data_IF_434108481538
#
_entry.id   IF_434108481538
#
_cell.length_a   1.000
_cell.length_b   1.000
_cell.length_c   1.000
_cell.angle_alpha   90.00
_cell.angle_beta   90.00
_cell.angle_gamma   90.00
#
_symmetry.space_group_name_H-M   'P 1'
#
loop_
_entity.id
_entity.type
_entity.pdbx_description
1 polymer ?
#
# COMPACT_ATOMS: atom_id res chain seq x y z
N UNK A 1 -53.14 25.23 -22.50
CA UNK A 1 -51.91 25.80 -22.16
C UNK A 1 -50.96 25.02 -21.92
N UNK A 2 -50.34 23.77 -22.95
CA UNK A 2 -49.66 23.19 -22.28
C UNK A 2 -48.18 23.78 -21.95
N UNK A 3 -47.39 23.73 -20.71
CA UNK A 3 -46.55 24.09 -20.06
C UNK A 3 -45.41 23.10 -20.44
N UNK A 4 -44.12 24.15 -20.97
CA UNK A 4 -43.24 23.51 -21.41
C UNK A 4 -41.98 23.32 -21.23
N UNK A 5 -42.42 22.14 -20.76
CA UNK A 5 -41.06 21.78 -19.40
C UNK A 5 -39.74 21.62 -19.92
N UNK A 6 -39.53 21.35 -21.14
CA UNK A 6 -38.19 21.68 -22.21
C UNK A 6 -37.32 22.64 -21.89
N UNK A 7 -38.43 23.85 -21.81
CA UNK A 7 -37.43 25.36 -21.63
C UNK A 7 -37.71 25.65 -19.96
N UNK A 8 -38.20 24.97 -19.32
CA UNK A 8 -37.87 25.11 -17.81
C UNK A 8 -36.59 24.13 -17.35
N UNK A 9 -36.52 22.81 -18.41
CA UNK A 9 -35.55 22.37 -17.74
C UNK A 9 -34.37 22.98 -17.95
N UNK A 10 -34.04 23.87 -19.59
CA UNK A 10 -33.44 24.16 -20.10
C UNK A 10 -32.48 25.46 -19.66
N UNK A 11 -33.47 26.27 -18.81
CA UNK A 11 -33.30 27.45 -17.92
C UNK A 11 -32.89 27.25 -16.58
N UNK A 12 -32.83 26.37 -15.97
CA UNK A 12 -32.66 25.89 -14.47
C UNK A 12 -31.02 24.95 -14.86
N UNK A 13 -30.82 24.45 -15.58
CA UNK A 13 -29.34 24.10 -16.21
C UNK A 13 -28.49 25.15 -16.66
N UNK A 14 -29.22 26.11 -17.31
CA UNK A 14 -27.95 27.16 -17.75
C UNK A 14 -27.55 28.00 -16.73
N UNK A 15 -28.30 28.49 -15.87
CA UNK A 15 -28.01 29.29 -14.43
C UNK A 15 -27.88 28.62 -12.89
N UNK A 16 -27.16 27.68 -13.28
CA UNK A 16 -27.16 26.57 -12.30
C UNK A 16 -25.17 27.00 -12.14
N UNK A 17 -25.33 27.44 -10.62
CA UNK A 17 -23.73 27.90 -10.52
C UNK A 17 -22.86 26.98 -10.46
N UNK A 18 -21.82 26.84 -10.96
CA UNK A 18 -21.24 25.69 -10.63
C UNK A 18 -20.65 26.04 -9.67
N UNK A 19 -21.34 24.98 -8.40
CA UNK A 19 -20.12 24.92 -7.33
C UNK A 19 -19.02 24.12 -7.26
N UNK A 20 -18.05 24.76 -7.46
CA UNK A 20 -16.78 24.30 -7.09
C UNK A 20 -16.63 23.50 -5.95
N UNK A 21 -17.05 22.14 -5.73
CA UNK A 21 -16.59 21.52 -4.40
C UNK A 21 -14.98 21.15 -4.04
N UNK A 22 -14.37 22.04 -4.44
CA UNK A 22 -12.94 21.82 -4.33
C UNK A 22 -12.05 23.38 -3.50
N UNK A 23 -11.47 23.09 -2.79
CA UNK A 23 -11.19 23.92 -1.77
C UNK A 23 -12.15 24.54 -0.80
N UNK A 24 -12.41 23.42 0.15
CA UNK A 24 -12.26 23.85 1.61
C UNK A 24 -11.83 22.94 2.37
N UNK A 25 -10.46 23.21 2.20
CA UNK A 25 -9.30 22.72 3.15
C UNK A 25 -7.99 24.25 3.19
N UNK A 26 -8.23 24.79 3.31
CA UNK A 26 -7.21 26.79 3.39
C UNK A 26 -7.20 26.21 4.92
N UNK A 27 -6.56 25.24 5.28
CA UNK A 27 -6.08 25.66 6.86
C UNK A 27 -5.71 26.83 6.77
N UNK A 28 -5.89 27.97 7.87
CA UNK A 28 -5.90 29.10 7.73
C UNK A 28 -3.77 29.01 8.51
N UNK A 29 -2.93 28.53 7.19
CA UNK A 29 -1.97 28.71 7.65
C UNK A 29 -1.36 30.00 8.67
N UNK A 30 -1.78 29.66 10.07
CA UNK A 30 -1.66 31.68 10.64
C UNK A 30 0.05 31.88 10.09
N UNK A 31 -0.18 33.54 9.39
CA UNK A 31 0.49 33.66 9.15
C UNK A 31 2.38 33.42 10.61
N UNK A 32 2.81 32.30 10.33
CA UNK A 32 4.00 32.18 11.16
C UNK A 32 4.97 33.22 11.01
N UNK A 33 5.48 34.44 11.35
CA UNK A 33 5.92 35.36 11.71
C UNK A 33 7.10 35.37 11.97
N UNK A 34 7.36 34.09 13.22
CA UNK A 34 7.82 34.00 14.31
C UNK A 34 9.05 32.71 14.05
N UNK A 35 10.37 32.36 13.83
CA UNK A 35 11.15 31.14 13.32
C UNK A 35 10.61 29.79 14.71
N UNK A 36 9.88 29.12 14.04
CA UNK A 36 9.52 27.95 14.86
C UNK A 36 10.95 26.61 14.93
N UNK A 37 10.73 25.65 16.20
CA UNK A 37 12.05 24.65 16.02
C UNK A 37 11.26 23.64 14.55
N UNK A 38 12.48 23.18 14.20
CA UNK A 38 11.74 22.30 12.75
C UNK A 38 11.34 20.84 13.53
N UNK A 39 11.63 20.49 14.93
CA UNK A 39 11.17 19.64 15.39
C UNK A 39 9.56 19.44 16.00
N UNK A 40 9.40 20.46 16.45
CA UNK A 40 7.62 21.35 16.51
C UNK A 40 7.39 21.02 15.39
N UNK A 41 7.48 21.13 14.56
CA UNK A 41 6.90 21.86 12.95
C UNK A 41 6.72 20.33 12.35
N UNK A 42 7.71 19.30 12.97
CA UNK A 42 7.70 17.85 12.33
C UNK A 42 7.19 17.07 13.03
N UNK A 43 7.01 17.55 14.26
CA UNK A 43 6.07 16.55 15.03
C UNK A 43 4.49 16.81 14.98
N UNK A 44 3.86 18.08 14.93
CA UNK A 44 3.04 18.82 14.47
C UNK A 44 2.08 17.66 13.07
N UNK A 45 2.77 17.77 12.13
CA UNK A 45 2.89 17.13 10.66
C UNK A 45 2.72 15.84 11.05
N UNK A 46 3.44 15.07 11.90
CA UNK A 46 3.25 13.81 12.15
C UNK A 46 2.06 12.92 13.14
N UNK A 47 1.64 14.34 13.87
CA UNK A 47 0.47 14.04 14.65
C UNK A 47 -1.05 14.64 13.82
N UNK A 48 -1.03 14.80 12.57
CA UNK A 48 -2.09 15.51 11.71
C UNK A 48 -2.91 14.69 10.77
N UNK A 49 -2.08 13.03 11.07
CA UNK A 49 -2.89 12.37 10.91
C UNK A 49 -2.08 11.54 9.71
N UNK A 50 -2.51 10.24 9.40
CA UNK A 50 -1.84 9.12 8.61
C UNK A 50 -0.79 9.64 8.68
N UNK A 51 0.03 10.14 8.89
CA UNK A 51 1.38 10.14 8.66
C UNK A 51 2.44 8.90 10.02
N UNK A 52 1.64 9.23 10.47
CA UNK A 52 2.41 8.32 12.11
C UNK A 52 2.54 6.53 11.69
N UNK A 53 0.61 6.32 10.98
CA UNK A 53 0.67 5.15 10.60
C UNK A 53 1.78 5.02 9.09
N UNK A 54 1.84 6.06 8.27
CA UNK A 54 2.85 5.88 7.05
C UNK A 54 4.37 5.54 7.85
N UNK A 55 5.08 6.61 8.81
CA UNK A 55 5.68 6.07 9.62
C UNK A 55 6.22 4.46 9.85
N UNK A 56 5.27 3.91 10.67
CA UNK A 56 5.55 2.85 11.16
C UNK A 56 5.46 2.11 10.30
N UNK A 57 4.44 1.99 9.28
CA UNK A 57 4.69 1.24 8.28
C UNK A 57 6.25 1.37 7.55
N UNK A 58 6.53 2.53 7.25
CA UNK A 58 8.10 2.65 7.14
C UNK A 58 9.30 1.78 7.82
N UNK A 59 9.17 1.72 9.25
CA UNK A 59 9.68 0.94 10.29
C UNK A 59 9.86 -0.33 10.19
N UNK A 60 9.14 -0.65 9.39
CA UNK A 60 8.97 -2.20 9.01
C UNK A 60 9.94 -2.40 7.86
N UNK A 61 10.33 -1.94 6.66
CA UNK A 61 11.03 -1.69 5.67
C UNK A 61 12.35 -1.66 6.07
N UNK A 62 12.63 -0.37 7.18
CA UNK A 62 14.16 -0.40 7.42
C UNK A 62 14.71 -1.35 8.61
N UNK A 63 13.77 -1.84 9.55
CA UNK A 63 14.39 -2.57 10.51
C UNK A 63 13.68 -4.35 10.38
N UNK A 64 13.14 -4.46 8.92
CA UNK A 64 13.03 -5.82 8.81
C UNK A 64 13.94 -7.11 8.98
N UNK A 65 15.48 -6.90 9.13
CA UNK A 65 16.18 -8.06 9.59
C UNK A 65 15.84 -8.22 11.46
N UNK A 66 15.76 -6.99 12.04
CA UNK A 66 15.30 -6.86 13.09
C UNK A 66 14.02 -7.76 13.82
N UNK A 67 13.57 -7.49 13.02
CA UNK A 67 11.68 -7.80 13.26
C UNK A 67 11.57 -9.47 12.84
N UNK A 68 12.41 -10.18 11.82
CA UNK A 68 11.80 -11.23 11.19
C UNK A 68 13.48 -12.24 11.48
N UNK A 69 14.41 -11.61 11.60
CA UNK A 69 15.69 -12.08 12.30
C UNK A 69 16.53 -12.31 10.94
N UNK A 70 17.80 -12.74 11.07
CA UNK A 70 18.97 -12.87 9.77
C UNK A 70 18.02 -13.56 9.06
N UNK A 71 18.12 -14.89 9.51
CA UNK A 71 17.59 -16.09 8.80
C UNK A 71 16.12 -15.69 7.07
N UNK A 72 15.67 -15.28 7.90
CA UNK A 72 14.81 -14.64 7.52
C UNK A 72 14.67 -13.88 6.20
N UNK A 73 15.02 -12.77 6.85
CA UNK A 73 15.86 -11.25 6.02
C UNK A 73 16.35 -11.83 4.99
N UNK A 74 17.35 -12.58 5.07
CA UNK A 74 18.38 -13.27 3.48
C UNK A 74 17.69 -13.68 2.86
N UNK A 75 16.30 -14.36 3.10
CA UNK A 75 15.58 -14.98 1.96
C UNK A 75 14.08 -14.18 1.21
N UNK A 76 13.99 -12.86 2.09
CA UNK A 76 12.47 -12.44 2.10
C UNK A 76 12.96 -10.36 2.55
N UNK A 77 12.29 -10.28 1.26
CA UNK A 77 12.52 -8.60 1.67
C UNK A 77 10.81 -8.17 1.31
N UNK A 78 10.63 -6.94 2.04
CA UNK A 78 9.22 -6.50 1.68
C UNK A 78 9.10 -5.66 0.67
N UNK A 79 7.75 -5.64 0.20
CA UNK A 79 7.97 -4.67 -1.21
C UNK A 79 7.35 -3.66 -0.84
N UNK A 80 5.58 -3.81 -0.20
CA UNK A 80 5.02 -3.48 -0.10
C UNK A 80 3.87 -3.41 1.07
N UNK A 81 3.42 -2.30 1.17
CA UNK A 81 2.31 -2.43 2.77
C UNK A 81 0.87 -1.74 2.42
N UNK A 82 -0.16 -2.13 1.92
CA UNK A 82 -1.18 -1.50 1.26
C UNK A 82 -2.45 -2.11 1.99
N UNK A 83 -3.26 -1.16 3.22
CA UNK A 83 -4.46 -1.60 3.26
C UNK A 83 -4.31 -2.27 4.09
N UNK A 84 -3.31 -3.23 5.03
CA UNK A 84 -3.00 -3.67 5.62
C UNK A 84 -2.40 -4.71 5.27
N UNK A 85 -2.03 -4.84 3.77
CA UNK A 85 -1.24 -6.07 3.37
C UNK A 85 -0.12 -5.76 3.44
N UNK A 86 0.99 -6.69 4.03
CA UNK A 86 2.17 -6.69 3.55
C UNK A 86 2.69 -7.79 2.65
N UNK A 87 3.19 -7.34 1.27
CA UNK A 87 3.23 -8.05 0.31
C UNK A 87 5.37 -8.18 0.79
N UNK A 88 5.51 -9.62 0.45
CA UNK A 88 6.84 -9.88 0.73
C UNK A 88 7.74 -10.96 -0.54
N UNK A 89 8.45 -10.19 -1.04
CA UNK A 89 9.19 -10.74 -2.08
C UNK A 89 10.26 -11.79 -1.56
N UNK A 90 10.36 -13.36 -2.25
CA UNK A 90 11.11 -14.32 -1.44
C UNK A 90 12.03 -14.41 -2.69
N UNK A 91 13.23 -14.99 -1.94
CA UNK A 91 14.15 -15.19 -2.87
C UNK A 91 14.01 -16.94 -4.00
N UNK A 92 13.62 -17.55 -3.38
CA UNK A 92 12.67 -18.26 -3.97
C UNK A 92 11.08 -19.45 -3.69
N UNK A 93 10.83 -20.03 -4.44
CA UNK A 93 9.30 -20.63 -4.58
C UNK A 93 9.83 -21.83 -3.08
N UNK A 94 10.49 -22.40 -2.90
CA UNK A 94 10.65 -23.09 -1.23
C UNK A 94 10.03 -22.43 -0.21
N UNK A 95 11.36 -21.15 -0.20
CA UNK A 95 11.08 -20.15 0.82
C UNK A 95 9.37 -19.38 1.20
N UNK A 96 8.91 -19.29 -0.36
CA UNK A 96 7.44 -18.67 -0.42
C UNK A 96 6.87 -19.39 0.57
N UNK A 97 6.73 -20.87 -0.03
CA UNK A 97 5.90 -22.09 0.62
C UNK A 97 6.24 -22.08 2.29
N UNK A 98 7.49 -21.96 2.63
CA UNK A 98 7.70 -22.30 3.98
C UNK A 98 7.07 -21.12 4.85
N UNK A 99 7.65 -19.73 4.17
CA UNK A 99 7.07 -18.41 4.98
C UNK A 99 5.74 -18.62 4.45
N UNK A 100 4.85 -19.37 4.02
CA UNK A 100 3.43 -19.30 4.16
C UNK A 100 2.52 -20.37 5.07
N UNK A 101 3.47 -21.07 5.06
CA UNK A 101 3.56 -21.99 6.31
C UNK A 101 3.42 -21.87 7.63
N UNK A 102 4.24 -20.49 8.05
CA UNK A 102 4.23 -19.76 9.48
C UNK A 102 3.92 -18.68 9.17
N UNK A 103 3.05 -18.30 8.43
CA UNK A 103 2.43 -16.55 7.90
C UNK A 103 1.93 -16.34 9.20
N UNK A 104 1.25 -17.15 9.95
CA UNK A 104 0.02 -16.68 11.79
C UNK A 104 1.06 -16.43 12.51
N UNK A 105 2.54 -16.91 13.04
CA UNK A 105 3.24 -16.55 13.49
C UNK A 105 3.94 -15.46 13.18
N UNK A 106 4.28 -15.40 12.14
CA UNK A 106 5.06 -13.50 11.52
C UNK A 106 4.15 -12.79 11.74
N UNK A 107 2.95 -12.91 11.33
CA UNK A 107 2.36 -12.34 11.35
C UNK A 107 2.07 -11.21 13.11
N UNK A 108 2.50 -12.21 13.66
CA UNK A 108 2.43 -12.06 15.18
C UNK A 108 3.54 -11.40 15.35
N UNK A 109 4.97 -11.60 15.27
CA UNK A 109 6.00 -11.04 15.27
C UNK A 109 5.47 -9.56 14.88
N UNK A 110 5.52 -9.36 13.23
CA UNK A 110 5.53 -8.08 12.90
C UNK A 110 4.22 -6.86 13.60
N UNK A 111 3.31 -7.55 13.83
CA UNK A 111 2.34 -6.68 14.20
C UNK A 111 2.80 -6.59 16.14
N UNK A 112 3.31 -7.09 16.57
CA UNK A 112 4.30 -7.10 17.73
C UNK A 112 5.44 -5.84 17.61
N UNK A 113 5.93 -6.21 17.07
CA UNK A 113 7.27 -5.34 17.27
C UNK A 113 6.92 -3.81 16.35
N UNK A 114 6.01 -3.79 15.45
CA UNK A 114 5.69 -2.58 14.62
C UNK A 114 4.43 -1.57 15.41
N UNK A 115 4.20 -1.18 16.89
CA UNK A 115 2.97 -1.10 17.62
C UNK A 115 2.51 0.61 16.31
N UNK A 116 1.61 0.37 15.59
CA UNK A 116 1.15 1.39 14.76
C UNK A 116 0.60 0.80 13.45
N UNK A 117 1.98 0.25 13.21
CA UNK A 117 1.82 0.06 11.28
C UNK A 117 0.45 -1.58 11.57
N UNK A 118 -0.55 -0.85 10.88
CA UNK A 118 -1.84 -1.97 10.57
C UNK A 118 -1.31 -2.93 10.00
N UNK A 119 -0.69 -4.16 9.86
CA UNK A 119 -0.44 -5.45 9.63
C UNK A 119 -1.73 -6.21 10.03
N UNK A 120 -2.37 -6.79 8.94
CA UNK A 120 -3.71 -7.67 9.54
C UNK A 120 -3.39 -9.05 8.16
N UNK A 121 -2.71 -9.04 7.48
CA UNK A 121 -2.25 -10.08 6.05
C UNK A 121 -0.86 -10.00 5.58
N UNK A 122 -0.29 -11.04 5.42
CA UNK A 122 0.73 -11.37 4.60
C UNK A 122 0.49 -11.88 2.83
N UNK A 123 1.40 -11.47 2.37
CA UNK A 123 1.30 -12.09 1.12
C UNK A 123 2.04 -12.54 0.53
N UNK A 124 3.05 -13.58 0.64
CA UNK A 124 4.32 -13.96 0.08
C UNK A 124 4.24 -14.43 -1.43
N UNK A 125 5.14 -13.79 -1.98
CA UNK A 125 5.29 -13.63 -3.89
C UNK A 125 6.71 -14.72 -3.87
N UNK A 126 6.63 -15.38 -4.45
CA UNK A 126 8.26 -16.04 -5.02
C UNK A 126 8.73 -15.26 -5.85
N UNK A 127 10.07 -16.24 -6.30
CA UNK A 127 10.76 -14.52 -7.09
C UNK A 127 9.84 -14.90 -8.66
N UNK A 128 10.03 -14.02 -9.49
CA UNK A 128 9.40 -13.74 -10.63
C UNK A 128 9.64 -15.41 -11.84
N UNK A 129 8.39 -16.00 -11.71
CA UNK A 129 8.75 -16.77 -12.40
C UNK A 129 8.83 -16.91 -13.90
N UNK A 130 9.60 -17.37 -14.86
CA UNK A 130 9.72 -17.14 -16.10
C UNK A 130 8.34 -17.94 -16.74
N UNK A 131 8.25 -16.79 -17.47
CA UNK A 131 6.82 -17.39 -18.76
C UNK A 131 7.33 -18.03 -19.76
N UNK A 132 7.14 -19.55 -19.72
CA UNK A 132 7.19 -20.62 -20.48
C UNK A 132 6.06 -20.24 -22.10
N UNK A 133 5.22 -19.24 -21.85
CA UNK A 133 4.48 -18.97 -23.40
C UNK A 133 5.49 -18.21 -24.08
N UNK A 134 5.42 -18.50 -25.21
CA UNK A 134 6.64 -17.62 -26.30
C UNK A 134 5.75 -18.05 -28.13
N UNK A 135 5.34 -16.42 -28.38
CA UNK A 135 4.60 -16.05 -29.33
C UNK A 135 3.11 -16.41 -29.13
N UNK A 136 2.15 -16.12 -30.76
CA UNK A 136 0.77 -15.63 -30.37
C UNK A 136 0.69 -17.24 -30.94
N UNK A 137 1.46 -18.31 -31.46
CA UNK A 137 0.82 -19.71 -31.45
C UNK A 137 1.11 -20.64 -30.62
N UNK A 138 0.53 -21.04 -29.42
CA UNK A 138 0.93 -21.77 -28.06
C UNK A 138 0.37 -22.83 -27.96
N UNK A 139 1.17 -23.68 -28.04
CA UNK A 139 0.38 -25.29 -27.03
C UNK A 139 -0.98 -24.95 -25.96
N UNK A 140 -2.32 -25.41 -26.44
CA UNK A 140 -3.25 -25.01 -24.86
C UNK A 140 -2.70 -26.57 -24.20
N UNK A 141 -2.48 -26.09 -22.96
CA UNK A 141 -1.84 -27.14 -21.93
C UNK A 141 -0.61 -27.27 -22.01
N UNK A 142 0.59 -26.80 -22.63
CA UNK A 142 2.10 -26.98 -22.48
C UNK A 142 2.21 -26.76 -20.75
N UNK A 143 2.65 -27.79 -20.45
CA UNK A 143 2.84 -27.37 -18.84
C UNK A 143 4.81 -27.24 -18.53
N UNK A 144 5.21 -26.05 -18.56
CA UNK A 144 6.20 -25.64 -18.16
C UNK A 144 7.07 -26.49 -17.56
N UNK A 145 8.11 -26.42 -17.50
CA UNK A 145 9.45 -27.22 -16.74
C UNK A 145 8.72 -26.95 -15.21
N UNK A 146 8.92 -29.18 -14.84
CA UNK A 146 8.29 -29.67 -13.90
C UNK A 146 8.99 -29.89 -12.53
N UNK A 147 9.85 -29.32 -12.90
CA UNK A 147 11.20 -29.84 -11.60
C UNK A 147 12.51 -28.85 -11.07
N UNK A 148 12.20 -27.67 -11.50
CA UNK A 148 13.11 -26.89 -12.00
C UNK A 148 13.35 -25.34 -11.11
N UNK A 149 12.61 -25.02 -10.03
CA UNK A 149 12.99 -23.83 -9.47
C UNK A 149 12.63 -24.56 -7.95
N UNK A 150 13.93 -24.76 -7.09
CA UNK A 150 13.77 -24.87 -5.62
C UNK A 150 14.62 -22.84 -4.92
#
# INVERSE_FOLDING_TARGET
MARDLARELYRAFRNQPRRNKIADSSEVRGHVTDPQQIGFVLSELVAARDWRQGLAEGNIFVDWEKIVGAEIASHSTPISLLEGVLTIQTSSTAWATQLNLISSDLLKTISGSAPGALVEKLTLIGPNAPTWKKGLRTIRGAKGPRDTYG
#
